data_IF_277700602008
#
_entry.id   IF_277700602008
#
_cell.length_a   1.000
_cell.length_b   1.000
_cell.length_c   1.000
_cell.angle_alpha   90.00
_cell.angle_beta   90.00
_cell.angle_gamma   90.00
#
_symmetry.space_group_name_H-M   'P 1'
#
loop_
_entity.id
_entity.type
_entity.pdbx_description
1 polymer ?
#
# COMPACT_ATOMS: atom_id res chain seq x y z
N UNK A 1 -22.93 -37.14 -13.16
CA UNK A 1 -21.64 -36.65 -13.88
C UNK A 1 -21.10 -36.74 -14.94
N UNK A 2 -21.24 -35.95 -15.63
CA UNK A 2 -21.47 -36.22 -16.94
C UNK A 2 -19.73 -37.12 -17.81
N UNK A 3 -19.81 -37.59 -18.53
CA UNK A 3 -18.85 -38.05 -19.23
C UNK A 3 -18.11 -37.06 -19.70
N UNK A 4 -16.88 -36.76 -19.56
CA UNK A 4 -16.12 -35.99 -20.58
C UNK A 4 -16.12 -36.11 -21.74
N UNK A 5 -16.24 -35.94 -23.07
CA UNK A 5 -16.03 -36.39 -24.42
C UNK A 5 -14.66 -36.70 -24.70
N UNK A 6 -14.62 -37.90 -24.98
CA UNK A 6 -13.97 -38.93 -25.26
C UNK A 6 -13.21 -38.25 -26.51
N UNK A 7 -13.26 -37.51 -27.56
CA UNK A 7 -12.53 -36.62 -27.80
C UNK A 7 -11.86 -35.94 -27.41
N UNK A 8 -12.23 -35.34 -26.39
CA UNK A 8 -11.31 -34.52 -25.95
C UNK A 8 -10.01 -34.65 -24.77
N UNK A 9 -10.02 -35.87 -24.74
CA UNK A 9 -9.18 -36.91 -24.08
C UNK A 9 -8.15 -37.55 -24.54
N UNK A 10 -8.55 -37.63 -26.01
CA UNK A 10 -7.98 -37.85 -27.20
C UNK A 10 -6.57 -37.27 -27.45
N UNK A 11 -7.51 -35.80 -27.67
CA UNK A 11 -6.62 -34.82 -27.99
C UNK A 11 -6.01 -34.42 -26.95
N UNK A 12 -6.47 -34.84 -25.93
CA UNK A 12 -5.37 -33.59 -24.33
C UNK A 12 -3.76 -35.15 -24.78
N UNK A 13 -3.98 -36.74 -24.61
CA UNK A 13 -2.85 -37.26 -24.99
C UNK A 13 -2.22 -37.36 -26.16
N UNK A 14 -2.76 -37.52 -27.74
CA UNK A 14 -1.98 -37.07 -28.43
C UNK A 14 -1.52 -35.64 -28.42
N UNK A 15 -1.60 -34.50 -27.88
CA UNK A 15 -0.44 -33.32 -26.87
C UNK A 15 0.57 -33.87 -26.51
N UNK A 16 0.35 -34.81 -25.54
CA UNK A 16 1.92 -34.94 -24.46
C UNK A 16 2.69 -35.43 -25.41
N UNK A 17 2.13 -36.37 -26.54
CA UNK A 17 3.20 -37.16 -27.41
C UNK A 17 3.75 -36.42 -28.38
N UNK A 18 3.03 -34.93 -29.19
CA UNK A 18 3.72 -34.48 -29.82
C UNK A 18 4.65 -33.27 -29.47
N UNK A 19 5.18 -32.94 -28.14
CA UNK A 19 5.97 -32.17 -27.86
C UNK A 19 5.80 -30.79 -27.93
N UNK A 20 4.67 -30.49 -27.94
CA UNK A 20 3.89 -29.47 -28.88
C UNK A 20 3.24 -28.51 -27.24
N UNK A 21 3.18 -27.67 -26.24
CA UNK A 21 2.80 -26.68 -25.33
C UNK A 21 1.78 -26.26 -25.91
N UNK A 22 0.77 -26.41 -25.71
CA UNK A 22 -0.71 -25.95 -26.01
C UNK A 22 -0.22 -24.26 -26.31
N UNK A 23 -0.73 -23.63 -27.58
CA UNK A 23 0.11 -22.48 -28.44
C UNK A 23 -1.42 -22.01 -27.31
N UNK A 24 -1.19 -20.61 -26.77
CA UNK A 24 -1.96 -19.30 -26.45
C UNK A 24 -2.20 -19.12 -27.98
N UNK A 25 -3.54 -18.72 -27.26
CA UNK A 25 -4.64 -18.39 -28.35
C UNK A 25 -3.96 -17.29 -29.43
N UNK A 26 -3.74 -17.59 -30.38
CA UNK A 26 -2.86 -16.78 -31.41
C UNK A 26 -3.54 -15.86 -32.06
N UNK A 27 -5.21 -15.98 -31.70
CA UNK A 27 -6.00 -15.15 -31.91
C UNK A 27 -5.15 -12.94 -32.05
N UNK A 28 -4.96 -12.71 -33.27
CA UNK A 28 -4.24 -11.24 -33.27
C UNK A 28 -5.64 -10.44 -32.51
N UNK A 29 -5.61 -9.86 -31.98
CA UNK A 29 -5.73 -8.77 -31.14
C UNK A 29 -6.14 -7.40 -31.26
N UNK A 30 -6.49 -6.55 -31.73
CA UNK A 30 -6.42 -5.58 -32.32
C UNK A 30 -7.09 -4.35 -31.47
N UNK A 31 -6.67 -3.57 -30.90
CA UNK A 31 -7.06 -2.20 -30.36
C UNK A 31 -6.68 -1.03 -31.02
N UNK A 32 -7.44 0.17 -30.89
CA UNK A 32 -7.49 1.33 -31.94
C UNK A 32 -8.05 2.38 -30.58
N UNK A 33 -7.51 3.31 -30.35
CA UNK A 33 -8.07 4.55 -29.57
C UNK A 33 -8.36 5.67 -29.66
N UNK A 34 -9.43 5.90 -30.64
CA UNK A 34 -10.05 7.09 -30.94
C UNK A 34 -10.12 8.45 -29.92
N UNK A 35 -10.41 9.60 -30.57
CA UNK A 35 -11.03 10.79 -30.43
C UNK A 35 -11.54 11.66 -31.13
N UNK A 36 -12.59 11.81 -30.66
CA UNK A 36 -13.35 12.78 -31.62
C UNK A 36 -12.61 14.49 -31.77
N UNK A 37 -12.85 14.97 -32.50
CA UNK A 37 -12.19 16.09 -32.80
C UNK A 37 -13.61 16.34 -33.68
N UNK A 38 -13.93 17.75 -33.79
CA UNK A 38 -15.15 18.99 -34.45
C UNK A 38 -15.08 17.89 -36.39
N UNK A 39 -16.26 16.92 -36.09
CA UNK A 39 -16.45 16.41 -37.49
C UNK A 39 -15.01 15.60 -38.19
N UNK A 40 -14.42 14.55 -37.03
CA UNK A 40 -13.48 14.10 -37.10
C UNK A 40 -13.26 13.19 -36.05
N UNK A 41 -12.38 11.78 -36.47
CA UNK A 41 -11.69 11.44 -35.67
C UNK A 41 -10.29 11.38 -35.61
N UNK A 42 -9.31 10.95 -34.77
CA UNK A 42 -8.28 11.10 -34.49
C UNK A 42 -7.64 10.24 -34.09
N UNK A 43 -7.07 8.58 -34.59
CA UNK A 43 -6.05 7.59 -34.01
C UNK A 43 -5.39 8.23 -33.07
N UNK A 44 -5.53 8.24 -31.52
CA UNK A 44 -4.85 8.18 -30.51
C UNK A 44 -3.50 7.39 -30.27
N UNK A 45 -3.98 5.93 -30.55
CA UNK A 45 -3.26 4.90 -30.51
C UNK A 45 -3.51 3.63 -31.00
N UNK A 46 -2.51 2.68 -31.82
CA UNK A 46 -3.43 1.66 -32.52
C UNK A 46 -1.86 0.52 -31.70
N UNK A 47 -2.93 -0.84 -31.40
CA UNK A 47 -2.65 -1.57 -31.13
C UNK A 47 -2.19 -2.93 -31.52
N UNK A 48 -1.42 -3.74 -31.67
CA UNK A 48 -1.53 -5.13 -32.26
C UNK A 48 -0.75 -5.93 -31.49
N UNK A 49 -1.68 -6.93 -30.92
CA UNK A 49 -0.91 -8.14 -29.68
C UNK A 49 -1.99 -9.51 -30.04
N UNK A 50 -1.70 -10.68 -29.47
CA UNK A 50 -2.18 -11.92 -29.33
C UNK A 50 -3.25 -11.30 -27.91
N UNK A 51 -4.42 -12.38 -28.26
CA UNK A 51 -5.55 -12.31 -27.33
C UNK A 51 -4.85 -12.61 -25.59
N UNK A 52 -4.08 -13.56 -25.79
CA UNK A 52 -3.29 -14.09 -24.74
C UNK A 52 -2.49 -12.89 -23.99
N UNK A 53 -1.66 -12.40 -24.62
CA UNK A 53 -0.73 -10.93 -24.10
C UNK A 53 -1.90 -9.92 -23.68
N UNK A 54 -2.94 -9.54 -24.24
CA UNK A 54 -3.80 -8.69 -23.85
C UNK A 54 -4.73 -9.29 -22.55
N UNK A 55 -4.74 -10.58 -22.38
CA UNK A 55 -5.39 -11.66 -21.12
C UNK A 55 -4.14 -11.53 -19.85
N UNK A 56 -2.66 -11.64 -20.44
CA UNK A 56 -1.62 -11.50 -19.30
C UNK A 56 -1.47 -10.04 -18.57
N UNK A 57 -1.90 -9.33 -19.19
CA UNK A 57 -2.04 -7.83 -19.20
C UNK A 57 -3.05 -7.15 -18.33
N UNK A 58 -4.03 -7.91 -18.42
CA UNK A 58 -5.30 -7.75 -17.35
C UNK A 58 -4.96 -8.20 -16.42
N UNK A 59 -4.34 -9.26 -16.16
CA UNK A 59 -4.35 -10.20 -15.14
C UNK A 59 -3.43 -9.31 -14.03
N UNK A 60 -2.18 -8.91 -15.03
CA UNK A 60 -1.14 -8.51 -13.86
C UNK A 60 -1.63 -7.16 -13.51
N UNK A 61 -2.25 -6.35 -14.52
CA UNK A 61 -3.00 -5.17 -14.17
C UNK A 61 -4.29 -5.09 -12.42
N UNK A 62 -4.69 -6.50 -12.50
CA UNK A 62 -5.44 -6.68 -11.26
C UNK A 62 -5.56 -6.94 -10.77
N UNK A 63 -4.05 -7.67 -10.41
CA UNK A 63 -3.54 -8.18 -9.37
C UNK A 63 -2.73 -6.20 -8.56
N UNK A 64 -2.33 -5.96 -9.49
CA UNK A 64 -1.24 -4.94 -9.01
C UNK A 64 -2.30 -3.68 -8.80
N UNK A 65 -3.84 -3.74 -8.82
CA UNK A 65 -4.34 -2.87 -8.19
C UNK A 65 -5.17 -3.41 -6.63
N UNK A 66 -4.94 -4.89 -6.77
CA UNK A 66 -5.80 -5.26 -5.54
C UNK A 66 -4.95 -5.05 -4.30
N UNK A 67 -6.03 -4.10 -3.47
CA UNK A 67 -5.46 -3.31 -2.45
C UNK A 67 -6.28 -4.30 -1.28
N UNK A 68 -5.94 -4.79 0.39
CA UNK A 68 -6.53 -4.67 1.61
C UNK A 68 -7.73 -3.30 1.57
N UNK A 69 -8.84 -3.92 1.79
CA UNK A 69 -9.70 -2.90 2.65
C UNK A 69 -9.41 -2.39 4.12
N UNK A 70 -9.80 -1.40 4.81
CA UNK A 70 -9.61 -1.57 6.01
C UNK A 70 -11.39 -2.43 6.72
N UNK A 71 -10.60 -3.56 7.36
CA UNK A 71 -11.80 -4.28 8.05
C UNK A 71 -12.35 -5.32 7.42
N UNK A 72 -12.31 -5.26 6.38
CA UNK A 72 -12.61 -6.05 5.50
C UNK A 72 -11.90 -7.19 5.01
N UNK A 73 -12.50 -9.22 4.38
CA UNK A 73 -11.69 -9.60 3.83
C UNK A 73 -11.39 -9.79 3.00
N UNK A 74 -12.11 -8.69 1.90
CA UNK A 74 -11.71 -9.26 0.34
C UNK A 74 -11.20 -7.78 0.00
N UNK A 75 -10.92 -8.32 -0.97
CA UNK A 75 -9.72 -7.05 -2.12
C UNK A 75 -10.55 -6.20 -2.92
N UNK A 76 -10.28 -4.46 -3.19
CA UNK A 76 -11.13 -3.85 -3.27
C UNK A 76 -9.99 -3.90 -4.76
N UNK A 77 -10.73 -3.55 -6.11
CA UNK A 77 -10.35 -3.76 -7.18
C UNK A 77 -10.88 -1.79 -7.67
N UNK A 78 -9.68 -1.03 -8.26
CA UNK A 78 -10.29 0.38 -8.08
C UNK A 78 -10.20 0.54 -9.80
N UNK A 79 -11.70 1.24 -10.38
CA UNK A 79 -11.89 0.95 -11.34
C UNK A 79 -11.34 2.47 -12.25
N UNK A 80 -11.13 1.94 -13.24
CA UNK A 80 -10.53 3.35 -14.28
C UNK A 80 -10.28 4.64 -13.94
N UNK A 81 -11.64 4.91 -13.96
CA UNK A 81 -12.41 6.57 -13.94
C UNK A 81 -11.69 6.96 -12.70
N UNK A 82 -12.42 5.99 -11.48
CA UNK A 82 -11.62 6.31 -10.10
C UNK A 82 -10.12 6.58 -9.72
N UNK A 83 -9.04 5.58 -10.79
CA UNK A 83 -8.40 5.84 -10.78
C UNK A 83 -7.18 7.10 -11.63
N UNK A 84 -7.89 7.49 -12.28
CA UNK A 84 -8.03 8.92 -13.48
C UNK A 84 -8.47 10.24 -12.19
N UNK A 85 -9.36 9.98 -11.80
CA UNK A 85 -10.00 11.14 -10.44
C UNK A 85 -9.26 10.91 -9.39
N UNK A 86 -8.42 10.40 -9.32
CA UNK A 86 -7.67 10.57 -7.84
C UNK A 86 -6.56 11.27 -8.38
N UNK A 87 -5.78 11.64 -9.26
CA UNK A 87 -4.96 12.30 -9.83
C UNK A 87 -5.13 13.96 -9.67
N UNK A 88 -6.66 14.43 -9.51
CA UNK A 88 -6.64 15.84 -9.66
C UNK A 88 -7.49 15.96 -8.49
N UNK A 89 -7.64 17.56 -8.14
CA UNK A 89 -8.74 18.16 -7.08
C UNK A 89 -10.02 17.66 -7.37
N UNK A 90 -10.59 16.72 -6.75
CA UNK A 90 -12.34 16.87 -6.83
C UNK A 90 -12.90 18.32 -6.33
N UNK A 91 -13.54 18.37 -7.49
CA UNK A 91 -14.35 19.86 -7.78
C UNK A 91 -15.66 19.72 -8.67
N UNK A 92 -16.32 20.85 -8.66
CA UNK A 92 -17.08 20.67 -10.14
C UNK A 92 -16.04 20.85 -11.65
N UNK A 93 -15.16 21.52 -11.17
CA UNK A 93 -14.81 22.29 -12.51
C UNK A 93 -13.40 21.81 -13.34
N UNK A 94 -13.10 20.89 -11.99
CA UNK A 94 -11.48 19.88 -12.69
C UNK A 94 -11.57 18.34 -13.05
N UNK A 95 -11.45 18.20 -13.86
CA UNK A 95 -11.98 16.22 -14.76
C UNK A 95 -10.05 16.19 -14.53
N UNK A 96 -9.36 15.34 -14.89
CA UNK A 96 -8.73 14.86 -15.28
C UNK A 96 -8.64 14.80 -16.64
N UNK A 97 -7.18 14.68 -17.25
CA UNK A 97 -6.79 15.23 -18.52
C UNK A 97 -6.87 13.65 -19.58
N UNK A 98 -7.61 14.13 -20.85
CA UNK A 98 -8.32 12.76 -21.86
C UNK A 98 -7.10 11.40 -22.03
N UNK A 99 -5.52 12.29 -21.73
CA UNK A 99 -4.45 11.32 -21.52
C UNK A 99 -3.81 10.32 -20.23
N UNK A 100 -4.97 11.33 -19.51
CA UNK A 100 -4.72 10.13 -18.22
C UNK A 100 -5.36 8.60 -18.37
N UNK A 101 -6.90 9.11 -18.99
CA UNK A 101 -7.54 7.68 -19.07
C UNK A 101 -6.97 6.78 -20.20
N UNK A 102 -6.34 7.50 -21.12
CA UNK A 102 -5.52 7.31 -22.18
C UNK A 102 -4.44 6.08 -21.77
N UNK A 103 -3.29 6.81 -20.89
CA UNK A 103 -2.48 5.92 -19.99
C UNK A 103 -3.16 4.56 -19.30
N UNK A 104 -3.93 5.09 -18.32
CA UNK A 104 -4.35 3.91 -18.22
C UNK A 104 -5.36 3.02 -18.67
N UNK A 105 -5.68 2.83 -19.59
CA UNK A 105 -6.15 1.75 -20.81
C UNK A 105 -5.33 1.27 -20.98
N UNK A 106 -4.30 1.94 -21.72
CA UNK A 106 -2.99 1.44 -22.57
C UNK A 106 -2.02 0.79 -21.65
N UNK A 107 -2.08 0.80 -20.32
CA UNK A 107 -1.32 0.13 -19.01
C UNK A 107 -2.29 -1.14 -19.19
N UNK A 108 -3.62 -1.28 -18.37
CA UNK A 108 -4.11 -2.19 -18.60
C UNK A 108 -4.44 -3.48 -19.76
N UNK A 109 -4.12 -3.22 -20.92
CA UNK A 109 -4.57 -3.60 -21.91
C UNK A 109 -3.04 -4.08 -22.43
N UNK A 110 -2.99 -3.11 -22.59
CA UNK A 110 -1.03 -3.32 -23.27
C UNK A 110 0.05 -3.29 -22.40
N UNK A 111 0.13 -3.36 -21.35
CA UNK A 111 1.06 -3.28 -20.13
C UNK A 111 1.89 -2.44 -20.36
N UNK A 112 1.56 -1.30 -21.14
CA UNK A 112 2.40 0.09 -21.02
C UNK A 112 2.89 0.48 -19.63
N UNK A 113 4.03 0.84 -19.49
CA UNK A 113 4.62 1.82 -18.46
C UNK A 113 3.69 3.07 -18.36
N UNK A 114 3.43 3.51 -16.96
CA UNK A 114 2.88 4.63 -16.25
C UNK A 114 3.61 5.91 -16.42
N UNK A 115 3.23 7.09 -17.05
CA UNK A 115 4.06 8.41 -16.58
C UNK A 115 4.31 8.41 -15.41
N UNK A 116 5.16 9.20 -14.86
CA UNK A 116 5.70 9.53 -13.75
C UNK A 116 5.08 10.49 -13.11
N UNK A 117 4.28 11.57 -14.11
CA UNK A 117 3.65 12.64 -13.48
C UNK A 117 2.48 12.00 -13.00
N UNK A 118 1.79 10.34 -13.31
CA UNK A 118 0.87 9.99 -12.55
C UNK A 118 1.10 9.96 -10.92
N UNK A 119 2.08 9.22 -10.59
CA UNK A 119 2.77 8.77 -9.67
C UNK A 119 2.63 9.88 -8.64
N UNK A 120 3.31 11.08 -9.34
CA UNK A 120 3.69 12.36 -8.54
C UNK A 120 1.94 13.16 -8.19
N UNK A 121 1.22 13.15 -9.13
CA UNK A 121 -0.06 13.77 -8.94
C UNK A 121 -1.08 13.04 -8.15
N UNK A 122 -0.83 11.48 -7.51
CA UNK A 122 -1.26 11.19 -6.97
C UNK A 122 -0.74 11.03 -5.77
N UNK A 123 0.58 10.78 -5.20
CA UNK A 123 1.70 11.44 -4.10
C UNK A 123 0.88 12.84 -3.68
N UNK A 124 0.90 13.57 -4.79
CA UNK A 124 0.90 15.65 -4.23
C UNK A 124 -1.04 15.32 -3.80
N UNK A 125 -1.64 14.71 -4.36
CA UNK A 125 -2.99 14.78 -4.27
C UNK A 125 -3.03 14.15 -2.30
N UNK A 126 -2.69 12.99 -2.06
CA UNK A 126 -2.34 12.17 -1.34
C UNK A 126 -1.87 12.97 0.43
N UNK A 127 -1.08 14.05 0.05
CA UNK A 127 -0.38 14.19 1.39
C UNK A 127 -1.19 15.41 1.20
N UNK A 128 -2.13 16.51 0.22
CA UNK A 128 -2.96 17.31 0.50
C UNK A 128 -4.21 17.03 1.22
N UNK A 129 -4.50 15.88 0.57
CA UNK A 129 -5.69 15.29 1.35
C UNK A 129 -5.49 14.78 3.04
N UNK A 130 -4.88 14.32 2.99
CA UNK A 130 -4.07 13.33 4.37
C UNK A 130 -4.25 15.22 5.12
N UNK A 131 -3.28 15.78 5.13
CA UNK A 131 -3.13 17.07 5.59
C UNK A 131 -4.65 17.59 6.24
N UNK A 132 -5.72 17.74 5.28
CA UNK A 132 -6.92 18.43 5.28
C UNK A 132 -7.21 17.68 6.61
N UNK A 133 -6.65 16.11 7.26
CA UNK A 133 -7.87 15.56 7.87
C UNK A 133 -9.59 14.96 6.95
N UNK A 134 -9.64 14.23 7.72
CA UNK A 134 -11.11 13.89 7.50
C UNK A 134 -12.47 13.66 8.24
N UNK A 135 -13.65 14.76 7.73
CA UNK A 135 -14.66 14.87 8.78
C UNK A 135 -15.48 13.29 8.85
N UNK A 136 -16.26 13.06 9.91
CA UNK A 136 -16.42 11.47 9.84
C UNK A 136 -17.20 11.50 8.01
N UNK A 137 -18.41 12.52 8.20
CA UNK A 137 -19.52 12.33 6.51
C UNK A 137 -19.04 12.10 5.62
N UNK A 138 -17.55 12.32 5.29
CA UNK A 138 -16.40 12.58 4.29
C UNK A 138 -15.55 10.97 4.14
N UNK A 139 -15.85 10.32 5.31
CA UNK A 139 -14.89 9.26 5.64
C UNK A 139 -15.08 7.94 4.06
N UNK A 140 -15.90 7.56 3.94
CA UNK A 140 -16.39 6.63 2.83
C UNK A 140 -15.03 6.87 1.93
N UNK A 141 -15.69 8.37 1.39
CA UNK A 141 -14.94 9.31 0.13
C UNK A 141 -13.80 9.34 -0.06
N UNK A 142 -13.11 9.67 1.27
CA UNK A 142 -11.81 9.78 1.71
C UNK A 142 -10.61 8.23 1.63
N UNK A 143 -11.59 7.60 2.01
CA UNK A 143 -10.98 6.02 2.04
C UNK A 143 -11.07 5.64 0.33
N UNK A 144 -11.75 5.48 -0.16
CA UNK A 144 -12.02 5.44 -1.86
C UNK A 144 -10.70 5.69 -2.29
N UNK A 145 -10.56 7.56 -1.96
CA UNK A 145 -9.61 7.97 -2.75
C UNK A 145 -7.95 7.39 -2.42
N UNK A 146 -8.24 7.01 -0.80
CA UNK A 146 -6.88 7.03 -0.38
C UNK A 146 -6.40 5.75 -0.83
N UNK A 147 -7.29 4.66 -1.11
CA UNK A 147 -7.02 3.23 -1.35
C UNK A 147 -6.69 3.42 -3.22
N UNK A 148 -7.17 4.24 -3.71
CA UNK A 148 -7.17 4.43 -5.40
C UNK A 148 -5.81 5.56 -5.16
N UNK A 149 -5.65 6.36 -4.97
CA UNK A 149 -4.33 6.37 -4.91
C UNK A 149 -2.92 5.48 -4.62
N UNK A 150 -2.98 5.04 -3.57
CA UNK A 150 -2.04 3.82 -3.02
C UNK A 150 -2.15 2.91 -4.45
N UNK A 151 -3.25 2.48 -4.60
CA UNK A 151 -3.37 1.02 -6.12
C UNK A 151 -2.67 1.74 -7.45
N UNK A 152 -2.45 3.34 -7.49
CA UNK A 152 -1.89 3.90 -8.41
C UNK A 152 -0.33 3.75 -8.07
N UNK A 153 0.14 4.09 -7.00
CA UNK A 153 1.72 3.74 -6.62
C UNK A 153 2.04 2.66 -7.03
N UNK A 154 1.50 1.72 -6.53
CA UNK A 154 2.07 0.03 -6.51
C UNK A 154 1.27 -0.28 -8.02
N UNK A 155 0.32 0.21 -8.62
CA UNK A 155 0.69 -0.25 -10.32
C UNK A 155 1.54 0.47 -10.97
N UNK A 156 2.17 2.01 -10.40
CA UNK A 156 3.43 2.34 -11.30
C UNK A 156 4.64 1.44 -10.99
N UNK A 157 4.93 1.00 -9.70
CA UNK A 157 6.22 -0.07 -9.49
C UNK A 157 5.94 -1.32 -10.17
N UNK A 158 4.77 -1.78 -10.65
CA UNK A 158 4.36 -3.20 -10.89
C UNK A 158 5.16 -3.05 -12.74
N UNK A 159 4.14 -1.80 -13.03
CA UNK A 159 4.05 -1.80 -14.23
C UNK A 159 5.52 -1.10 -15.24
N UNK A 160 5.97 -0.40 -14.36
CA UNK A 160 6.97 0.83 -14.59
C UNK A 160 8.65 0.44 -14.48
N UNK A 161 8.62 -0.45 -13.06
CA UNK A 161 9.81 -0.50 -12.28
C UNK A 161 10.26 -2.37 -12.69
N UNK A 162 8.94 -3.06 -12.99
CA UNK A 162 9.11 -4.48 -12.63
C UNK A 162 9.04 -5.11 -10.91
N UNK A 163 9.10 -4.29 -10.06
CA UNK A 163 9.35 -4.55 -8.98
C UNK A 163 7.75 -4.69 -8.43
N UNK A 164 7.04 -6.21 -8.06
CA UNK A 164 5.94 -6.74 -7.56
C UNK A 164 6.16 -5.99 -6.08
N UNK A 165 5.53 -5.20 -5.63
CA UNK A 165 4.87 -4.84 -4.45
C UNK A 165 3.39 -5.38 -4.04
N UNK A 166 3.36 -6.75 -4.58
CA UNK A 166 2.15 -7.66 -3.84
C UNK A 166 2.28 -8.00 -3.00
N UNK A 167 3.86 -8.76 -2.74
CA UNK A 167 4.74 -9.20 -1.68
C UNK A 167 4.84 -8.63 -0.71
N UNK A 168 3.63 -7.93 0.74
CA UNK A 168 3.77 -7.14 1.45
C UNK A 168 4.19 -8.14 2.53
N UNK A 169 4.67 -8.80 2.57
CA UNK A 169 5.36 -9.70 3.59
C UNK A 169 6.42 -8.83 4.36
N UNK A 170 6.31 -8.42 5.85
CA UNK A 170 7.68 -8.03 6.43
C UNK A 170 9.07 -8.97 5.89
N UNK A 171 8.25 -10.23 5.47
CA UNK A 171 9.45 -10.91 4.83
C UNK A 171 9.95 -11.03 3.42
N UNK A 172 9.64 -9.81 2.84
CA UNK A 172 9.95 -9.52 1.49
C UNK A 172 11.06 -8.83 1.68
N UNK A 173 12.19 -8.83 1.03
CA UNK A 173 13.79 -8.27 1.58
C UNK A 173 13.85 -7.15 0.72
N UNK A 174 13.06 -6.72 -0.09
CA UNK A 174 13.12 -5.47 -1.20
C UNK A 174 12.42 -4.54 -0.40
N UNK A 175 11.49 -4.67 0.03
CA UNK A 175 10.57 -3.88 1.24
C UNK A 175 11.04 -3.60 2.61
N UNK A 176 11.14 -5.02 3.09
CA UNK A 176 11.63 -4.80 4.79
C UNK A 176 13.13 -3.82 5.17
N UNK A 177 13.71 -3.41 3.98
CA UNK A 177 14.94 -2.57 4.18
C UNK A 177 14.84 -1.34 3.52
N UNK A 178 13.52 -1.04 2.96
CA UNK A 178 13.52 0.04 1.52
C UNK A 178 12.72 1.38 2.72
N UNK A 179 13.72 2.36 3.20
CA UNK A 179 13.70 3.30 3.97
C UNK A 179 12.26 4.48 3.65
N UNK A 180 11.77 4.37 2.47
CA UNK A 180 10.60 4.69 2.13
C UNK A 180 9.39 4.39 2.60
N UNK A 181 9.54 2.93 2.66
CA UNK A 181 8.27 1.97 2.69
C UNK A 181 8.28 1.70 4.58
N UNK A 182 9.33 1.74 4.69
CA UNK A 182 9.68 1.76 6.57
C UNK A 182 8.98 2.95 7.18
N UNK A 183 9.52 4.21 6.97
CA UNK A 183 8.96 5.65 6.93
C UNK A 183 7.49 5.39 7.13
N UNK A 184 7.13 4.90 5.73
CA UNK A 184 5.53 4.73 5.72
C UNK A 184 4.73 3.86 6.89
N UNK A 185 5.50 3.12 7.16
CA UNK A 185 4.55 2.09 7.72
C UNK A 185 4.67 2.43 9.29
N UNK A 186 6.09 3.00 9.83
CA UNK A 186 6.23 3.84 11.17
C UNK A 186 5.13 5.11 11.42
N UNK A 187 4.99 6.09 10.17
CA UNK A 187 3.97 7.00 10.46
C UNK A 187 2.17 6.20 10.70
N UNK A 188 1.98 5.03 10.26
CA UNK A 188 1.00 4.49 10.16
C UNK A 188 0.97 4.07 11.95
N UNK A 189 1.78 3.40 12.17
CA UNK A 189 2.02 2.99 13.38
C UNK A 189 1.77 3.99 14.53
N UNK A 190 2.55 4.85 14.15
CA UNK A 190 2.45 6.59 15.36
C UNK A 190 1.12 7.04 15.27
N UNK A 191 0.34 6.76 13.96
CA UNK A 191 -0.79 7.16 14.30
C UNK A 191 -1.73 6.44 15.10
N UNK A 192 -1.94 5.10 14.94
CA UNK A 192 -2.69 4.00 15.73
C UNK A 192 -1.86 4.14 16.90
N UNK A 193 -1.11 4.71 17.36
CA UNK A 193 -0.69 4.49 19.15
C UNK A 193 -1.49 6.00 19.37
N UNK A 194 -1.30 7.37 18.91
CA UNK A 194 -2.15 8.21 19.34
C UNK A 194 -3.19 7.89 19.21
N UNK A 195 -3.92 6.87 18.35
CA UNK A 195 -5.39 7.24 18.47
C UNK A 195 -5.79 6.60 19.61
N UNK A 196 -5.03 5.43 19.58
CA UNK A 196 -5.77 4.62 21.39
C UNK A 196 -5.07 5.48 22.29
N UNK A 197 -4.38 5.87 22.60
CA UNK A 197 -4.03 7.15 24.00
C UNK A 197 -4.86 8.04 24.05
N UNK A 198 -5.60 8.08 22.67
CA UNK A 198 -7.30 9.25 23.35
C UNK A 198 -8.51 8.52 22.57
N UNK A 199 -8.27 6.87 22.65
CA UNK A 199 -9.33 6.02 23.10
C UNK A 199 -10.95 6.74 23.62
N UNK A 200 -10.24 7.03 25.06
CA UNK A 200 -11.53 7.58 26.19
C UNK A 200 -11.73 8.72 25.89
N UNK A 201 -11.16 9.56 25.85
CA UNK A 201 -10.86 11.33 25.69
C UNK A 201 -12.10 11.45 24.54
N UNK A 202 -12.44 10.68 23.70
CA UNK A 202 -13.47 10.88 23.08
C UNK A 202 -12.62 10.92 21.43
N UNK A 203 -11.58 10.61 21.62
CA UNK A 203 -10.36 11.35 20.30
C UNK A 203 -9.77 12.33 20.21
N UNK A 204 -9.28 12.87 19.24
CA UNK A 204 -8.90 14.23 19.07
C UNK A 204 -9.27 14.42 17.03
N UNK A 205 -9.44 15.43 16.94
CA UNK A 205 -9.66 16.16 15.45
C UNK A 205 -7.96 16.42 14.92
N UNK A 206 -6.79 15.76 15.87
CA UNK A 206 -5.40 15.90 14.83
C UNK A 206 -4.48 15.16 15.45
N UNK A 207 -4.54 13.82 14.57
CA UNK A 207 -3.51 12.78 14.23
C UNK A 207 -2.32 13.69 13.70
N UNK A 208 -1.15 12.61 14.02
CA UNK A 208 -0.10 12.56 13.46
C UNK A 208 -0.02 12.58 12.01
N UNK A 209 -0.63 11.53 11.50
CA UNK A 209 -0.88 11.48 10.05
C UNK A 209 -1.19 12.61 9.30
N UNK A 210 -2.53 13.40 10.13
CA UNK A 210 -3.00 14.58 9.48
C UNK A 210 -2.05 15.59 9.78
N UNK A 211 -1.37 15.70 10.94
CA UNK A 211 -0.45 17.11 10.26
C UNK A 211 1.14 16.75 10.00
N UNK A 212 1.52 16.00 10.12
CA UNK A 212 2.82 15.34 9.65
C UNK A 212 2.67 14.65 8.38
N UNK A 213 2.06 13.95 7.77
CA UNK A 213 2.13 13.26 6.18
C UNK A 213 2.84 13.67 5.26
N UNK A 214 3.00 14.93 5.03
CA UNK A 214 3.71 16.20 4.10
C UNK A 214 4.66 15.89 4.50
N UNK A 215 5.36 16.15 5.47
CA UNK A 215 7.07 15.97 6.14
C UNK A 215 7.57 14.82 6.19
N UNK A 216 6.79 13.79 6.42
CA UNK A 216 6.60 12.70 6.74
C UNK A 216 7.07 11.92 5.38
N UNK A 217 6.51 12.10 4.34
CA UNK A 217 6.91 11.89 3.09
C UNK A 217 7.62 12.50 2.42
N UNK A 218 8.46 13.50 2.56
CA UNK A 218 9.33 14.45 2.12
C UNK A 218 10.68 14.49 2.42
N UNK A 219 10.34 14.66 4.10
CA UNK A 219 11.42 15.20 4.61
C UNK A 219 12.03 14.14 6.34
N UNK A 220 11.78 12.82 6.16
CA UNK A 220 11.48 12.24 7.26
C UNK A 220 12.30 12.45 8.40
N UNK A 221 13.82 12.91 8.17
CA UNK A 221 14.77 12.55 9.72
C UNK A 221 14.51 14.66 10.66
N UNK A 222 13.47 15.02 9.52
CA UNK A 222 13.11 16.89 10.35
C UNK A 222 11.30 16.64 11.55
N UNK A 223 11.09 15.32 11.19
CA UNK A 223 9.71 15.36 12.00
C UNK A 223 9.74 13.86 12.41
N UNK A 224 10.27 12.45 12.23
CA UNK A 224 9.86 11.14 13.45
C UNK A 224 10.84 11.56 14.30
N UNK A 225 11.76 12.17 14.95
CA UNK A 225 12.48 12.28 16.25
C UNK A 225 11.02 12.33 17.21
N UNK A 226 10.79 13.52 16.78
CA UNK A 226 9.83 14.11 17.24
C UNK A 226 8.98 13.66 17.50
N UNK A 227 8.03 12.91 16.55
CA UNK A 227 6.83 12.11 16.69
C UNK A 227 7.10 10.72 17.56
N UNK A 228 8.26 9.78 17.33
CA UNK A 228 8.75 8.96 18.20
C UNK A 228 8.78 9.53 19.61
N UNK A 229 9.50 10.46 20.17
CA UNK A 229 9.06 10.89 21.12
C UNK A 229 7.52 11.26 22.00
N UNK A 230 7.06 11.50 21.24
CA UNK A 230 5.94 11.99 21.51
C UNK A 230 4.94 10.40 21.57
N UNK A 231 5.05 9.61 20.93
CA UNK A 231 4.64 8.00 20.85
C UNK A 231 4.96 7.69 22.52
N UNK A 232 6.27 7.50 23.25
CA UNK A 232 6.47 7.29 24.03
C UNK A 232 5.27 7.39 25.41
N UNK A 233 5.20 9.06 25.66
CA UNK A 233 4.42 9.71 26.30
C UNK A 233 2.59 9.19 25.89
N UNK A 234 2.54 8.69 24.81
CA UNK A 234 0.86 7.71 24.56
C UNK A 234 1.16 6.85 24.93
N UNK A 235 2.27 5.66 24.57
CA UNK A 235 2.47 4.37 25.18
C UNK A 235 2.76 4.50 26.66
N UNK A 236 2.96 5.40 27.23
CA UNK A 236 3.00 5.09 29.03
C UNK A 236 1.30 5.83 29.00
N UNK A 237 0.38 6.55 28.60
CA UNK A 237 -0.67 6.69 28.60
C UNK A 237 -1.86 5.72 28.39
N UNK A 238 -1.34 4.96 27.14
CA UNK A 238 -2.31 3.55 27.18
C UNK A 238 -1.86 2.52 27.86
N UNK A 239 -0.49 2.05 28.36
CA UNK A 239 -0.42 1.29 29.68
C UNK A 239 -0.64 0.12 28.95
N UNK A 240 -0.01 -1.20 30.07
CA UNK A 240 -0.67 -3.05 30.01
C UNK A 240 -0.11 -3.48 29.12
N UNK A 241 -0.60 -4.23 28.80
CA UNK A 241 -0.21 -5.52 27.63
C UNK A 241 -0.41 -4.45 26.14
N UNK A 242 -1.37 -4.09 25.96
CA UNK A 242 -1.71 -3.52 24.72
C UNK A 242 -0.22 -2.60 24.42
N UNK A 243 -0.19 -1.97 25.13
CA UNK A 243 1.25 -0.45 25.06
C UNK A 243 2.68 -1.42 24.86
N UNK A 244 2.63 -2.61 25.15
CA UNK A 244 3.78 -3.17 25.27
C UNK A 244 3.61 -3.92 23.61
N UNK A 245 2.45 -4.63 23.16
CA UNK A 245 2.19 -5.33 21.63
C UNK A 245 2.96 -3.73 20.61
N UNK A 246 1.93 -2.89 21.35
CA UNK A 246 2.69 -1.55 19.96
C UNK A 246 4.15 -1.06 19.84
N UNK A 247 4.25 -1.25 20.63
CA UNK A 247 6.12 -0.62 21.08
C UNK A 247 6.82 -2.33 20.60
N UNK A 248 6.67 -3.53 20.87
CA UNK A 248 7.80 -4.46 20.84
C UNK A 248 6.98 -5.28 19.59
N UNK A 249 5.63 -5.08 19.44
CA UNK A 249 5.32 -5.77 17.90
C UNK A 249 5.11 -7.65 18.24
N UNK A 250 4.67 -8.08 17.23
CA UNK A 250 4.37 -9.91 17.43
C UNK A 250 5.15 -10.14 16.05
N UNK A 251 6.66 -10.72 16.55
CA UNK A 251 7.52 -11.03 15.53
C UNK A 251 7.29 -12.66 14.86
N UNK A 252 6.51 -13.07 15.70
CA UNK A 252 6.16 -14.45 14.87
C UNK A 252 4.78 -14.64 14.27
N UNK A 253 4.30 -13.29 14.32
CA UNK A 253 3.00 -13.26 13.83
C UNK A 253 3.49 -12.47 12.15
N UNK A 254 4.64 -11.62 12.39
CA UNK A 254 5.10 -10.47 11.56
C UNK A 254 4.93 -9.53 11.75
N UNK A 255 4.28 -8.63 12.63
CA UNK A 255 3.94 -7.51 13.81
C UNK A 255 4.84 -6.73 13.85
N UNK A 256 5.91 -6.01 13.36
CA UNK A 256 6.78 -4.99 13.77
C UNK A 256 6.23 -3.89 14.22
N UNK A 257 6.75 -3.58 15.65
CA UNK A 257 6.63 -2.75 16.44
C UNK A 257 7.19 -1.69 16.40
N UNK A 258 7.18 -0.23 17.27
CA UNK A 258 7.97 0.66 17.31
C UNK A 258 9.32 0.75 17.27
N UNK A 259 9.82 -0.38 18.60
CA UNK A 259 11.22 -0.53 18.54
C UNK A 259 11.54 -0.90 16.97
N UNK A 260 11.09 -2.45 16.71
CA UNK A 260 11.39 -3.19 15.53
C UNK A 260 11.83 -2.13 14.16
N UNK A 261 10.31 -1.41 13.97
CA UNK A 261 10.69 -0.63 12.82
C UNK A 261 11.43 0.67 12.75
N UNK A 262 12.09 0.96 14.09
CA UNK A 262 13.16 1.79 14.53
C UNK A 262 14.53 1.27 14.32
N UNK A 263 14.77 -0.05 15.00
CA UNK A 263 15.88 -1.01 14.20
C UNK A 263 15.88 -0.98 12.85
N UNK A 264 14.82 -1.63 12.33
CA UNK A 264 14.97 -1.84 10.87
C UNK A 264 15.57 -0.23 10.31
N UNK A 265 15.07 0.79 10.58
CA UNK A 265 15.41 2.15 9.69
C UNK A 265 16.85 2.33 9.60
N UNK A 266 17.78 1.91 10.83
CA UNK A 266 18.95 2.21 11.55
C UNK A 266 20.04 1.04 10.45
N UNK A 267 19.50 0.21 10.18
CA UNK A 267 19.87 -1.22 9.47
C UNK A 267 19.74 -0.51 7.92
N UNK A 268 19.07 0.36 7.44
CA UNK A 268 19.19 0.56 5.65
C UNK A 268 20.44 1.18 5.33
N UNK A 269 20.41 1.19 4.80
CA UNK A 269 21.82 2.18 3.77
C UNK A 269 21.86 3.74 4.29
N UNK A 270 21.03 4.50 4.89
CA UNK A 270 20.46 5.55 4.99
C UNK A 270 21.32 5.74 6.61
N UNK A 271 21.25 4.79 7.36
CA UNK A 271 21.66 4.70 8.84
C UNK A 271 20.76 5.27 9.54
N UNK A 272 19.36 5.49 9.54
CA UNK A 272 18.23 5.70 10.47
C UNK A 272 17.53 6.74 9.14
N UNK A 273 16.68 7.93 10.19
CA UNK A 273 15.99 8.63 8.97
C UNK A 273 16.48 9.39 8.17
N UNK A 274 16.12 8.96 6.89
CA UNK A 274 16.61 9.40 5.24
C UNK A 274 16.33 11.21 5.98
N UNK A 275 17.09 11.64 5.21
CA UNK A 275 16.98 13.23 5.30
C UNK A 275 15.76 13.90 4.11
N UNK A 276 16.01 13.41 3.32
CA UNK A 276 14.72 13.09 2.12
C UNK A 276 14.63 12.50 1.14
N UNK A 277 13.09 11.89 0.94
CA UNK A 277 12.73 11.10 0.32
C UNK A 277 12.03 11.35 -1.44
N UNK A 278 13.23 10.62 -2.43
CA UNK A 278 12.63 10.38 -4.23
C UNK A 278 11.27 10.35 -3.78
N UNK A 279 11.00 10.42 -5.54
CA UNK A 279 9.43 10.43 -5.58
C UNK A 279 8.75 9.06 -5.66
N UNK A 280 10.14 8.15 -5.92
CA UNK A 280 9.80 6.55 -5.69
C UNK A 280 9.94 6.40 -4.66
N UNK A 281 10.28 6.56 -3.50
CA UNK A 281 10.24 6.58 -2.05
C UNK A 281 9.57 7.11 -1.37
N UNK A 282 8.81 8.27 -1.77
CA UNK A 282 7.65 8.75 -1.52
C UNK A 282 6.21 8.09 -1.84
N UNK A 283 6.76 6.98 -2.97
CA UNK A 283 5.28 6.32 -3.57
C UNK A 283 5.57 4.85 -2.85
N UNK A 284 6.72 4.36 -2.24
CA UNK A 284 6.87 3.35 -0.75
C UNK A 284 6.61 3.64 0.13
N UNK A 285 6.52 5.01 0.62
CA UNK A 285 6.23 5.53 1.47
C UNK A 285 4.30 5.88 2.49
N UNK A 286 3.61 5.86 0.22
CA UNK A 286 2.09 5.26 0.27
C UNK A 286 1.81 4.60 0.70
N UNK A 287 2.67 3.24 0.14
CA UNK A 287 1.98 1.85 0.18
C UNK A 287 2.33 1.71 1.49
N UNK A 288 3.74 1.75 2.12
CA UNK A 288 3.45 1.12 3.53
C UNK A 288 3.04 1.95 4.55
N UNK A 289 2.54 3.03 4.59
CA UNK A 289 1.22 4.24 5.27
C UNK A 289 0.07 3.11 5.16
N UNK A 290 -0.23 3.05 3.93
CA UNK A 290 -1.79 2.36 3.80
C UNK A 290 -2.08 0.92 4.24
N UNK A 291 -1.15 0.19 3.79
CA UNK A 291 -0.82 -0.96 4.27
C UNK A 291 -0.93 -1.42 6.02
N UNK A 292 -0.06 -0.76 6.31
CA UNK A 292 0.03 -0.59 8.17
C UNK A 292 -1.09 0.05 8.68
N UNK A 293 -1.69 0.73 8.15
CA UNK A 293 -2.90 1.63 8.47
C UNK A 293 -4.09 0.30 8.61
N UNK A 294 -4.01 -0.12 7.36
CA UNK A 294 -5.32 -1.51 7.22
C UNK A 294 -5.06 -2.58 8.02
N UNK A 295 -3.47 -3.04 8.79
CA UNK A 295 -3.57 -3.77 9.15
C UNK A 295 -3.89 -4.32 10.42
N UNK A 296 -4.62 -5.32 10.60
CA UNK A 296 -5.68 -5.94 12.11
C UNK A 296 -4.61 -6.50 12.61
N UNK A 297 -4.43 -5.52 14.03
CA UNK A 297 -3.40 -6.04 14.94
C UNK A 297 -4.13 -7.29 16.42
N UNK A 298 -3.52 -7.77 16.32
CA UNK A 298 -3.44 -9.33 17.47
C UNK A 298 -4.29 -8.56 18.76
N UNK A 299 -5.70 -9.15 18.69
CA UNK A 299 -6.03 -8.24 20.43
C UNK A 299 -5.30 -8.98 21.50
N UNK A 300 -4.85 -8.05 22.29
CA UNK A 300 -4.46 -8.76 23.48
C UNK A 300 -5.74 -9.28 24.40
N UNK A 301 -5.60 -10.76 24.84
CA UNK A 301 -6.51 -11.43 25.37
C UNK A 301 -6.39 -10.41 26.85
N UNK A 302 -7.35 -10.08 27.08
CA UNK A 302 -7.51 -9.68 28.58
C UNK A 302 -7.20 -10.39 29.81
N UNK A 303 -6.26 -11.07 30.00
CA UNK A 303 -6.23 -11.90 31.28
C UNK A 303 -4.42 -12.56 31.06
N UNK A 304 -3.25 -11.75 30.67
CA UNK A 304 -2.23 -13.00 30.60
C UNK A 304 -0.93 -11.98 31.28
N UNK A 305 -0.95 -10.90 31.49
CA UNK A 305 -0.41 -10.10 32.01
C UNK A 305 -0.51 -9.33 33.10
N UNK A 306 -0.62 -9.64 34.02
CA UNK A 306 -0.37 -8.98 35.66
C UNK A 306 1.27 -10.04 35.78
N UNK A 307 2.19 -8.91 35.09
CA UNK A 307 4.06 -8.85 35.48
C UNK A 307 3.57 -8.32 36.85
N UNK A 308 3.88 -9.07 38.01
CA UNK A 308 4.36 -8.27 39.30
C UNK A 308 5.49 -7.94 39.19
N UNK A 309 5.46 -6.71 39.80
CA UNK A 309 7.09 -6.09 39.85
C UNK A 309 7.52 -6.12 41.31
N UNK A 310 8.14 -7.26 41.38
CA UNK A 310 8.59 -8.09 42.47
C UNK A 310 9.38 -9.37 42.46
N UNK A 311 10.79 -9.42 41.87
CA UNK A 311 11.67 -10.65 42.70
C UNK A 311 13.29 -9.65 41.93
N UNK A 312 13.60 -8.37 42.66
CA UNK A 312 15.08 -8.08 42.83
C UNK A 312 15.24 -8.07 44.22
N UNK A 313 15.02 -8.88 45.00
CA UNK A 313 15.81 -9.05 46.55
C UNK A 313 16.91 -9.11 46.10
N UNK A 314 18.01 -8.28 46.28
CA UNK A 314 19.19 -8.08 46.46
C UNK A 314 19.82 -9.05 48.03
N UNK A 315 20.18 -10.42 47.61
CA UNK A 315 20.74 -10.91 49.00
C UNK A 315 21.86 -10.46 48.76
N UNK A 316 22.54 -9.31 50.41
CA UNK A 316 23.06 -9.43 50.96
C UNK A 316 23.53 -10.45 51.30
N UNK A 317 25.06 -11.08 51.12
CA UNK A 317 25.72 -11.79 51.79
C UNK A 317 26.27 -11.25 53.67
N UNK A 318 25.65 -12.31 54.60
CA UNK A 318 26.03 -12.18 55.96
C UNK A 318 27.04 -13.50 55.75
N UNK A 319 28.29 -12.43 56.77
CA UNK A 319 29.51 -12.91 56.97
C UNK A 319 29.51 -13.32 58.39
N UNK A 320 30.04 -14.49 58.92
CA UNK A 320 30.27 -14.93 60.43
C UNK A 320 28.51 -15.69 60.83
#
# INVERSE_FOLDING_TARGET
MEARDSLTVRDFLSRVWASTVPGSDLATFHGAILSKSKGRFAVRSWHTETLSDAEKNIRRWLAALAMPAPGFEESLFTPIPTLAACTVRRSKETRPLATTYLSLFEAALFGSPLPQKLLSAALTRQSLEVAKGCARKDRPDFEERLVARTALAKLYFELTKGSSMSDISDANPTLGSDAGYLCGRLLALLDKIHSEAHRESGGTNTSPANRSYAAASTTPALIFPQLCKLARYHLNKIGGGWAYCLEHGYPDQGFDGLAALCAKLQNTTEGGFPRTLSLEKQGRFSIGFYYDRCRKWPKTEKGQHELSPTDGAIQQPREN
#
